data_IF_544751309237
#
_entry.id   IF_544751309237
#
_cell.length_a   1.000
_cell.length_b   1.000
_cell.length_c   1.000
_cell.angle_alpha   90.00
_cell.angle_beta   90.00
_cell.angle_gamma   90.00
#
_symmetry.space_group_name_H-M   'P 1'
#
loop_
_entity.id
_entity.type
_entity.pdbx_description
1 polymer ?
#
# COMPACT_ATOMS: atom_id res chain seq x y z
N UNK A 1 -12.16 -8.33 11.75
CA UNK A 1 -11.49 -7.39 11.68
C UNK A 1 -11.47 -6.76 9.71
N UNK A 2 -11.56 -6.07 9.40
CA UNK A 2 -11.69 -5.55 7.99
C UNK A 2 -9.65 -5.23 7.87
N UNK A 3 -9.13 -6.23 7.45
CA UNK A 3 -7.49 -5.53 7.11
C UNK A 3 -7.36 -4.52 6.04
N UNK A 4 -7.39 -3.47 6.13
CA UNK A 4 -6.98 -2.29 4.97
C UNK A 4 -6.23 -2.93 4.27
N UNK A 5 -6.83 -2.42 2.75
CA UNK A 5 -5.98 -3.03 1.46
C UNK A 5 -4.62 -2.36 1.81
N UNK A 6 -4.73 -1.49 2.34
CA UNK A 6 -3.22 -0.79 2.40
C UNK A 6 -2.55 -0.71 4.08
N UNK A 7 -1.70 -0.94 4.54
CA UNK A 7 -0.98 -0.98 5.74
C UNK A 7 0.62 -0.63 5.96
N UNK A 8 1.09 -0.55 6.86
CA UNK A 8 2.36 -0.09 7.04
C UNK A 8 2.97 -1.38 8.06
N UNK A 9 4.13 -2.08 7.30
CA UNK A 9 5.09 -3.10 7.82
C UNK A 9 5.85 -2.77 7.76
N UNK A 10 6.68 -3.54 9.12
CA UNK A 10 8.28 -3.32 9.87
C UNK A 10 8.90 -4.16 8.32
N UNK A 11 10.06 -3.32 8.04
CA UNK A 11 10.53 -4.21 6.85
C UNK A 11 11.57 -5.19 7.99
N UNK A 12 12.03 -5.08 8.76
CA UNK A 12 12.77 -5.78 9.53
C UNK A 12 12.16 -7.71 9.41
N UNK A 13 12.44 -8.12 8.42
CA UNK A 13 11.86 -9.26 7.99
C UNK A 13 11.95 -10.52 9.49
N UNK A 14 12.23 -10.32 10.49
CA UNK A 14 12.04 -11.12 11.98
C UNK A 14 11.08 -10.52 12.90
N UNK A 15 10.75 -8.75 12.55
CA UNK A 15 9.15 -7.97 13.03
C UNK A 15 8.43 -7.92 12.29
N UNK A 16 7.97 -7.80 11.09
CA UNK A 16 7.12 -7.86 10.53
C UNK A 16 5.59 -7.23 10.69
N UNK A 17 5.79 -6.46 11.75
CA UNK A 17 4.56 -5.68 12.30
C UNK A 17 3.83 -4.97 10.85
N UNK A 18 2.75 -5.04 11.63
CA UNK A 18 2.08 -4.04 10.73
C UNK A 18 0.92 -3.36 11.31
N UNK A 19 0.63 -2.02 11.10
CA UNK A 19 -0.16 -0.79 11.46
C UNK A 19 -0.73 -0.43 10.38
N UNK A 20 -1.99 0.35 11.04
CA UNK A 20 -2.73 1.01 10.25
C UNK A 20 -2.06 2.37 9.48
N UNK A 21 -2.25 2.67 7.97
CA UNK A 21 -1.81 3.44 7.03
C UNK A 21 -2.09 4.64 7.71
N UNK A 22 -2.83 5.11 8.25
CA UNK A 22 -3.13 6.49 8.81
C UNK A 22 -2.10 6.97 9.93
N UNK A 23 -1.77 5.48 10.90
CA UNK A 23 -1.14 6.24 11.71
C UNK A 23 0.36 7.07 11.26
N UNK A 24 0.66 7.88 12.21
CA UNK A 24 1.54 8.54 11.96
C UNK A 24 3.21 7.75 12.90
N UNK A 25 3.61 6.95 12.46
CA UNK A 25 4.65 6.40 12.86
C UNK A 25 6.00 6.38 12.13
N UNK A 26 7.10 7.17 12.90
CA UNK A 26 8.52 7.32 12.33
C UNK A 26 9.68 6.01 12.07
N UNK A 27 9.08 5.26 12.83
CA UNK A 27 9.80 3.75 13.17
C UNK A 27 8.69 3.02 14.06
N UNK A 28 8.76 1.73 13.58
CA UNK A 28 8.52 0.85 14.28
C UNK A 28 8.15 0.90 15.43
N UNK A 29 7.64 0.73 16.32
CA UNK A 29 7.34 0.53 18.09
C UNK A 29 7.51 -0.99 18.84
N UNK A 30 7.83 -1.56 17.97
CA UNK A 30 8.00 -2.71 18.28
C UNK A 30 9.75 -3.06 18.20
N UNK A 31 10.67 -2.61 17.67
CA UNK A 31 11.84 -3.00 16.66
C UNK A 31 12.62 -1.96 16.31
N UNK A 32 11.87 -0.57 16.13
CA UNK A 32 13.33 0.83 16.24
C UNK A 32 13.12 0.77 14.59
N UNK A 33 13.01 -0.31 13.70
CA UNK A 33 13.28 -0.07 11.92
C UNK A 33 12.51 0.35 11.48
N UNK A 34 12.75 0.85 10.13
CA UNK A 34 11.52 1.13 9.41
C UNK A 34 10.27 0.69 9.08
N UNK A 35 9.15 1.61 8.99
CA UNK A 35 8.00 1.19 8.52
C UNK A 35 8.17 1.35 6.54
N UNK A 36 7.60 0.62 5.96
CA UNK A 36 7.04 0.53 4.60
C UNK A 36 5.42 0.57 4.74
N UNK A 37 5.19 1.01 3.39
CA UNK A 37 3.48 0.82 2.87
C UNK A 37 3.62 -0.41 2.01
N UNK A 38 2.90 -1.52 2.55
CA UNK A 38 2.32 -3.00 2.15
C UNK A 38 0.76 -2.70 1.29
N UNK A 39 0.46 -3.40 0.31
CA UNK A 39 -0.49 -3.43 -0.04
C UNK A 39 -0.92 -5.08 -0.15
N UNK A 40 -2.28 -5.16 0.24
CA UNK A 40 -2.50 -6.54 0.12
C UNK A 40 -3.12 -6.76 -1.33
N UNK A 41 -2.17 -6.72 -2.58
CA UNK A 41 -2.77 -6.97 -3.84
C UNK A 41 -3.53 -8.05 -4.18
N UNK A 42 -4.23 -8.77 -3.54
CA UNK A 42 -5.04 -10.03 -3.53
C UNK A 42 -6.69 -9.36 -3.48
N UNK A 43 -6.34 -7.91 -2.72
CA UNK A 43 -7.75 -7.19 -2.26
C UNK A 43 -7.86 -5.93 -3.05
N UNK A 44 -6.71 -5.79 -3.44
CA UNK A 44 -6.94 -4.84 -4.53
C UNK A 44 -7.46 -4.73 -6.11
N UNK A 45 -8.38 -3.85 -6.41
CA UNK A 45 -9.03 -3.82 -7.60
C UNK A 45 -8.07 -3.32 -8.86
N UNK A 46 -7.04 -4.54 -9.79
CA UNK A 46 -6.27 -4.12 -10.28
C UNK A 46 -6.63 -4.26 -11.55
N UNK A 47 -6.18 -3.26 -12.64
CA UNK A 47 -6.69 -3.86 -14.32
C UNK A 47 -6.18 -5.47 -14.25
N UNK A 48 -7.00 -5.71 -15.32
CA UNK A 48 -7.47 -7.31 -15.96
C UNK A 48 -5.95 -7.41 -17.04
N UNK A 49 -5.98 -6.23 -17.94
CA UNK A 49 -4.79 -6.28 -19.10
C UNK A 49 -4.08 -5.20 -18.91
N UNK A 50 -2.60 -5.18 -19.38
CA UNK A 50 -2.16 -3.90 -19.61
C UNK A 50 -2.65 -3.06 -20.38
N UNK A 51 -3.40 -3.29 -21.34
CA UNK A 51 -4.54 -2.02 -22.32
C UNK A 51 -4.82 -1.41 -21.41
N UNK A 52 -5.53 -1.76 -20.50
CA UNK A 52 -6.53 -1.25 -19.50
C UNK A 52 -6.13 -0.37 -18.94
N UNK A 53 -4.42 0.20 -18.99
CA UNK A 53 -3.65 1.44 -17.93
C UNK A 53 -3.35 2.35 -19.22
N UNK A 54 -3.88 1.88 -20.86
CA UNK A 54 -3.96 2.77 -21.42
C UNK A 54 -4.97 3.77 -21.77
N UNK A 55 -6.36 2.81 -21.01
CA UNK A 55 -7.11 4.35 -21.36
C UNK A 55 -7.29 5.12 -20.32
N UNK A 56 -6.31 5.34 -19.35
CA UNK A 56 -6.09 6.61 -18.21
C UNK A 56 -5.18 7.53 -19.22
N UNK A 57 -4.40 7.25 -20.45
CA UNK A 57 -4.12 8.11 -21.01
C UNK A 57 -4.51 9.03 -21.77
N UNK A 58 -6.24 8.91 -22.04
CA UNK A 58 -7.15 9.76 -22.21
C UNK A 58 -7.36 10.89 -22.07
N UNK A 59 -7.29 10.97 -20.12
CA UNK A 59 -7.69 11.16 -19.27
C UNK A 59 -6.19 11.87 -18.72
N UNK A 60 -5.18 12.01 -19.27
CA UNK A 60 -3.99 12.09 -18.20
C UNK A 60 -3.47 13.65 -18.00
N UNK A 61 -4.68 15.11 -18.09
CA UNK A 61 -4.54 16.17 -17.67
C UNK A 61 -5.24 15.76 -16.05
N UNK A 62 -6.47 14.82 -16.14
CA UNK A 62 -7.34 14.72 -14.65
C UNK A 62 -6.60 13.49 -14.01
N UNK A 63 -5.37 14.24 -13.11
CA UNK A 63 -4.38 13.05 -12.27
C UNK A 63 -5.01 11.78 -11.21
N UNK A 64 -6.60 12.22 -10.66
CA UNK A 64 -7.48 12.05 -9.86
C UNK A 64 -8.56 10.67 -10.79
N UNK A 65 -8.86 11.05 -11.95
CA UNK A 65 -9.61 10.23 -12.65
C UNK A 65 -9.62 8.60 -12.80
#
# INVERSE_FOLDING_TARGET
MKTDSVFQKCINAKCGQTYDVRQVLVACPKCGDLLDVAYDWNRQNVPAKLSDFEARWSSRRNPLD
#
